data_IF_474975700634
#
_entry.id   IF_474975700634
#
_cell.length_a   1.000
_cell.length_b   1.000
_cell.length_c   1.000
_cell.angle_alpha   90.00
_cell.angle_beta   90.00
_cell.angle_gamma   90.00
#
_symmetry.space_group_name_H-M   'P 1'
#
loop_
_entity.id
_entity.type
_entity.pdbx_description
1 polymer ?
#
# COMPACT_ATOMS: atom_id res chain seq x y z
N UNK A 1 18.03 -10.70 8.58
CA UNK A 1 17.09 -9.86 9.32
C UNK A 1 15.83 -10.63 9.49
N UNK A 2 15.37 -10.41 10.62
CA UNK A 2 14.22 -10.87 11.69
C UNK A 2 12.89 -10.75 11.24
N UNK A 3 12.63 -9.47 10.81
CA UNK A 3 11.65 -8.57 10.66
C UNK A 3 10.54 -7.98 9.34
N UNK A 4 10.01 -8.26 8.87
CA UNK A 4 8.93 -7.99 8.00
C UNK A 4 8.05 -6.63 8.05
N UNK A 5 7.67 -5.56 7.26
CA UNK A 5 6.73 -4.46 7.31
C UNK A 5 6.03 -4.69 5.93
N UNK A 6 4.61 -5.33 6.04
CA UNK A 6 3.70 -5.35 4.88
C UNK A 6 3.07 -4.02 4.54
N UNK A 7 3.17 -3.81 3.57
CA UNK A 7 1.60 -2.09 3.49
C UNK A 7 1.61 -2.74 2.53
N UNK A 8 -0.07 -2.57 2.10
CA UNK A 8 -0.79 -2.76 0.77
C UNK A 8 -1.81 -1.61 0.51
N UNK A 9 -1.73 -1.19 -0.44
CA UNK A 9 -2.56 0.40 -1.04
C UNK A 9 -3.82 -1.17 -2.03
N UNK A 10 -4.88 -0.42 -0.95
CA UNK A 10 -6.41 -0.47 -1.82
C UNK A 10 -7.08 0.51 -1.97
N UNK A 11 -7.10 0.61 -3.61
CA UNK A 11 -7.55 1.81 -4.57
C UNK A 11 -8.49 1.09 -5.72
N UNK A 12 -9.80 1.63 -5.91
CA UNK A 12 -10.69 1.41 -6.63
C UNK A 12 -10.97 3.02 -7.38
N UNK A 13 -10.50 2.80 -8.96
CA UNK A 13 -11.05 4.36 -9.17
C UNK A 13 -12.64 4.23 -9.46
N UNK A 14 -13.66 5.41 -9.74
CA UNK A 14 -14.89 5.50 -10.40
C UNK A 14 -15.00 5.32 -11.96
N UNK A 15 -15.04 4.67 -12.31
CA UNK A 15 -14.80 4.74 -14.43
C UNK A 15 -15.74 5.72 -14.35
N UNK A 16 -16.14 6.06 -15.34
CA UNK A 16 -16.82 7.09 -15.83
C UNK A 16 -17.50 6.30 -17.16
N UNK A 17 -18.78 6.74 -17.40
CA UNK A 17 -19.80 5.84 -18.61
C UNK A 17 -19.31 6.49 -19.86
N UNK A 18 -19.23 6.17 -20.73
CA UNK A 18 -19.11 6.24 -22.24
C UNK A 18 -20.17 7.82 -22.61
N UNK A 19 -19.52 8.80 -22.30
CA UNK A 19 -20.23 10.08 -22.51
C UNK A 19 -20.28 10.52 -23.79
N UNK A 20 -21.23 10.90 -24.10
CA UNK A 20 -21.72 11.95 -25.64
C UNK A 20 -21.56 13.13 -25.47
N UNK A 21 -21.49 14.15 -26.51
CA UNK A 21 -21.33 15.45 -26.57
C UNK A 21 -22.89 16.25 -26.03
N UNK A 22 -24.04 14.86 -26.80
CA UNK A 22 -24.86 15.31 -26.43
C UNK A 22 -25.67 15.09 -24.77
N UNK A 23 -24.85 14.29 -24.16
CA UNK A 23 -24.87 14.10 -22.81
C UNK A 23 -25.61 14.99 -22.05
N UNK A 24 -26.15 15.52 -21.20
CA UNK A 24 -26.05 16.39 -20.06
C UNK A 24 -25.74 15.80 -18.67
N UNK A 25 -25.02 15.98 -17.77
CA UNK A 25 -24.04 15.19 -17.12
C UNK A 25 -25.18 15.56 -15.68
N UNK A 26 -25.72 16.54 -15.75
CA UNK A 26 -26.70 16.90 -14.52
C UNK A 26 -28.42 16.25 -14.42
N UNK A 27 -28.26 14.77 -15.75
CA UNK A 27 -29.31 14.33 -15.19
C UNK A 27 -29.33 12.63 -15.41
N UNK A 28 -27.93 12.35 -15.59
CA UNK A 28 -27.89 10.93 -15.75
C UNK A 28 -26.63 10.43 -15.17
N UNK A 29 -26.15 11.34 -14.19
CA UNK A 29 -24.56 10.50 -13.03
C UNK A 29 -23.53 10.71 -14.48
N UNK A 30 -22.40 10.91 -14.05
CA UNK A 30 -20.86 10.57 -15.10
C UNK A 30 -20.82 9.21 -14.54
N UNK A 31 -20.94 8.47 -13.55
CA UNK A 31 -20.28 7.42 -13.61
C UNK A 31 -20.79 6.13 -13.51
N UNK A 32 -19.86 5.10 -14.41
CA UNK A 32 -20.20 3.53 -14.84
C UNK A 32 -21.00 2.72 -13.59
N UNK A 33 -22.08 3.23 -13.11
CA UNK A 33 -22.64 2.04 -11.79
C UNK A 33 -22.17 0.89 -11.90
N UNK A 34 -23.03 0.33 -12.88
CA UNK A 34 -22.82 -1.58 -13.51
C UNK A 34 -21.56 -1.35 -13.69
N UNK A 35 -20.59 -1.22 -14.51
CA UNK A 35 -19.10 -1.72 -14.44
C UNK A 35 -18.72 -1.23 -12.98
N UNK A 36 -18.65 -0.30 -12.57
CA UNK A 36 -17.87 -0.15 -11.21
C UNK A 36 -18.52 -1.10 -9.90
N UNK A 37 -19.75 -1.41 -9.97
CA UNK A 37 -20.21 -2.44 -8.71
C UNK A 37 -19.93 -4.34 -9.52
N UNK A 38 -19.55 -4.20 -10.80
CA UNK A 38 -19.66 -5.48 -10.89
C UNK A 38 -17.64 -6.03 -11.25
N UNK A 39 -17.23 -4.93 -11.48
CA UNK A 39 -15.40 -5.17 -11.36
C UNK A 39 -15.28 -5.26 -9.83
N UNK A 40 -15.87 -4.22 -8.91
CA UNK A 40 -15.67 -4.41 -7.18
C UNK A 40 -15.89 -5.48 -6.77
N UNK A 41 -17.00 -5.93 -6.90
CA UNK A 41 -17.53 -7.38 -6.76
C UNK A 41 -17.19 -8.52 -7.04
N UNK A 42 -16.28 -9.12 -7.96
CA UNK A 42 -15.59 -9.75 -8.89
C UNK A 42 -14.38 -9.58 -8.07
N UNK A 43 -13.50 -8.32 -8.00
CA UNK A 43 -12.18 -8.41 -7.29
C UNK A 43 -12.60 -8.53 -5.59
N UNK A 44 -13.94 -8.34 -4.92
CA UNK A 44 -13.55 -8.57 -3.35
C UNK A 44 -13.38 -9.92 -3.86
N UNK A 45 -14.38 -10.92 -4.29
CA UNK A 45 -14.87 -12.08 -4.20
C UNK A 45 -13.41 -12.97 -4.31
N UNK A 46 -12.36 -12.71 -5.75
CA UNK A 46 -11.00 -13.58 -5.22
C UNK A 46 -9.93 -12.87 -4.78
N UNK A 47 -10.04 -11.91 -4.76
CA UNK A 47 -8.64 -10.80 -4.00
C UNK A 47 -9.08 -9.89 -2.52
N UNK A 48 -9.98 -9.86 -1.98
CA UNK A 48 -10.05 -8.82 -0.78
C UNK A 48 -10.33 -9.28 0.09
N UNK A 49 -11.31 -10.47 -0.07
CA UNK A 49 -12.11 -11.21 0.90
C UNK A 49 -10.89 -12.29 1.63
N UNK A 50 -10.63 -13.30 0.47
CA UNK A 50 -9.80 -14.44 0.63
C UNK A 50 -8.28 -14.08 1.15
N UNK A 51 -7.58 -13.01 0.65
CA UNK A 51 -6.42 -12.53 0.95
C UNK A 51 -6.29 -11.97 2.65
N UNK A 52 -7.66 -10.89 2.70
CA UNK A 52 -7.67 -10.47 4.68
C UNK A 52 -7.61 -12.07 5.88
N UNK A 53 -8.90 -12.93 4.86
CA UNK A 53 -9.04 -13.87 6.18
C UNK A 53 -7.83 -14.79 6.08
N UNK A 54 -6.85 -14.89 4.66
CA UNK A 54 -5.81 -15.37 4.58
C UNK A 54 -4.26 -15.09 5.67
N UNK A 55 -3.90 -13.56 5.47
CA UNK A 55 -3.38 -12.96 6.20
C UNK A 55 -3.56 -12.94 7.97
N UNK A 56 -4.74 -13.11 8.28
CA UNK A 56 -5.59 -13.00 9.58
C UNK A 56 -5.12 -14.24 10.35
N UNK A 57 -5.34 -15.31 9.59
CA UNK A 57 -5.22 -16.74 9.88
C UNK A 57 -4.12 -17.40 9.84
N UNK A 58 -3.12 -16.33 8.78
CA UNK A 58 -1.18 -17.02 9.34
C UNK A 58 -0.81 -15.74 10.12
N UNK A 59 -1.62 -15.16 11.31
CA UNK A 59 -1.44 -13.95 12.03
C UNK A 59 -0.09 -13.28 11.28
N UNK A 60 0.18 -12.76 10.29
CA UNK A 60 0.66 -11.54 9.92
C UNK A 60 0.24 -10.55 9.69
N UNK A 61 0.99 -9.71 10.58
CA UNK A 61 0.81 -8.52 10.90
C UNK A 61 0.73 -7.37 9.54
N UNK A 62 0.25 -6.97 9.12
CA UNK A 62 0.25 -5.92 7.92
C UNK A 62 -0.26 -3.98 7.88
N UNK A 63 -0.16 -3.69 7.31
CA UNK A 63 -0.38 -2.11 7.18
C UNK A 63 -1.53 -1.69 6.25
N UNK A 64 -2.97 -1.62 6.08
CA UNK A 64 -3.67 -0.96 4.65
C UNK A 64 -3.65 0.39 4.26
N UNK A 65 -3.48 0.52 3.41
CA UNK A 65 -3.87 2.03 3.21
C UNK A 65 -4.97 2.13 2.51
N UNK A 66 -6.39 2.81 2.45
CA UNK A 66 -7.80 2.48 1.83
C UNK A 66 -7.74 4.06 1.01
N UNK A 67 -7.84 3.93 0.14
CA UNK A 67 -8.68 5.60 -0.31
C UNK A 67 -9.80 5.44 -0.19
N UNK A 68 -10.98 6.37 -0.04
CA UNK A 68 -12.03 7.33 -0.04
C UNK A 68 -12.63 6.69 -0.90
N UNK A 69 -12.66 6.19 -2.12
CA UNK A 69 -13.34 5.81 -3.22
C UNK A 69 -13.15 4.62 -3.34
N UNK A 70 -12.12 3.98 -2.84
CA UNK A 70 -12.29 2.50 -2.20
C UNK A 70 -13.48 1.98 -1.17
N UNK A 71 -13.47 2.60 -0.14
CA UNK A 71 -14.69 2.73 0.79
C UNK A 71 -15.37 2.86 0.32
N UNK A 72 -15.87 3.56 -0.33
CA UNK A 72 -16.99 4.32 -0.84
C UNK A 72 -17.49 3.02 -1.81
N UNK A 73 -16.71 2.32 -2.26
CA UNK A 73 -17.89 1.27 -3.37
C UNK A 73 -17.26 -0.07 -2.35
N UNK A 74 -16.86 -0.01 -1.68
CA UNK A 74 -16.83 -1.19 -0.69
C UNK A 74 -17.90 -1.35 0.21
N UNK A 75 -18.42 -0.34 0.93
CA UNK A 75 -19.64 -0.25 1.31
C UNK A 75 -21.37 0.09 0.91
N UNK A 76 -20.76 0.15 -0.81
CA UNK A 76 -22.15 0.00 -2.07
C UNK A 76 -22.13 -1.39 -2.30
N UNK A 77 -20.84 -1.95 -2.85
CA UNK A 77 -21.11 -2.87 -3.42
C UNK A 77 -20.53 -3.75 -3.00
N UNK A 78 -19.73 -4.69 -2.21
CA UNK A 78 -19.52 -5.16 -1.38
C UNK A 78 -19.22 -5.05 0.34
N UNK A 79 -20.24 -5.12 1.24
CA UNK A 79 -19.98 -4.80 2.37
C UNK A 79 -19.32 -5.47 3.26
N UNK A 80 -19.01 -7.11 2.92
CA UNK A 80 -18.33 -7.99 3.09
C UNK A 80 -16.73 -7.48 3.56
N UNK A 81 -16.36 -7.10 1.84
CA UNK A 81 -14.86 -6.03 2.02
C UNK A 81 -14.57 -5.59 3.31
N UNK A 82 -15.61 -4.78 3.75
CA UNK A 82 -15.36 -4.13 5.13
C UNK A 82 -15.32 -4.56 5.85
N UNK A 83 -16.20 -5.51 5.80
CA UNK A 83 -16.46 -6.35 7.39
C UNK A 83 -15.23 -6.91 7.57
N UNK A 84 -14.49 -7.80 6.65
CA UNK A 84 -13.53 -8.51 7.06
C UNK A 84 -12.20 -8.12 7.42
N UNK A 85 -12.11 -6.20 6.78
CA UNK A 85 -11.24 -5.75 6.91
C UNK A 85 -11.35 -5.22 8.59
N UNK A 86 -12.59 -4.88 8.48
CA UNK A 86 -13.06 -4.22 10.33
C UNK A 86 -12.42 -5.71 11.20
N UNK A 87 -12.67 -6.89 11.01
CA UNK A 87 -12.69 -7.79 11.68
C UNK A 87 -10.89 -8.01 12.30
N UNK A 88 -10.13 -7.88 10.56
CA UNK A 88 -8.64 -7.54 10.82
C UNK A 88 -8.18 -6.91 11.44
N UNK A 89 -8.68 -5.43 11.14
CA UNK A 89 -8.53 -4.29 12.65
C UNK A 89 -8.10 -4.95 13.78
N UNK A 90 -9.62 -4.83 14.14
CA UNK A 90 -10.48 -5.72 15.40
C UNK A 90 -9.15 -6.80 15.98
N UNK A 91 -8.77 -7.49 15.55
CA UNK A 91 -7.68 -8.92 15.71
C UNK A 91 -5.93 -8.19 15.76
N UNK A 92 -6.17 -6.98 15.74
CA UNK A 92 -4.80 -6.07 16.45
C UNK A 92 -3.64 -6.33 15.50
N UNK A 93 -3.94 -7.07 14.41
CA UNK A 93 -3.18 -7.39 13.25
C UNK A 93 -2.57 -7.17 12.49
N UNK A 94 -3.83 -5.77 11.89
CA UNK A 94 -3.90 -4.73 10.96
C UNK A 94 -4.20 -3.25 11.50
N UNK A 95 -3.07 -2.45 11.34
CA UNK A 95 -2.80 -0.87 10.78
C UNK A 95 -3.52 -0.31 9.69
N UNK A 96 -4.53 0.50 9.94
CA UNK A 96 -5.10 1.82 8.75
C UNK A 96 -4.08 2.51 8.70
N UNK A 97 -3.91 3.34 7.47
CA UNK A 97 -2.84 4.40 7.16
C UNK A 97 -4.09 5.53 6.71
N UNK A 98 -3.38 6.44 6.59
CA UNK A 98 -3.74 7.58 6.12
C UNK A 98 -3.24 7.71 5.05
N UNK A 99 -4.57 8.52 4.09
CA UNK A 99 -4.04 8.74 2.18
C UNK A 99 -5.14 9.75 1.89
N UNK A 100 -4.80 10.12 0.62
CA UNK A 100 -6.16 11.31 -0.39
C UNK A 100 -7.03 9.96 -0.15
N UNK A 101 -8.14 10.93 -0.11
CA UNK A 101 -9.37 10.80 -0.20
C UNK A 101 -9.63 9.82 -2.19
N UNK A 102 -9.18 10.53 -2.78
CA UNK A 102 -9.54 10.64 -4.47
C UNK A 102 -8.45 9.73 -4.72
N UNK A 103 -7.14 9.12 -4.54
CA UNK A 103 -6.09 8.55 -4.67
C UNK A 103 -5.68 9.61 -5.94
N UNK A 104 -5.63 10.79 -5.46
CA UNK A 104 -5.25 11.92 -6.56
C UNK A 104 -3.60 12.97 -6.29
N UNK A 105 -3.20 13.43 -7.45
CA UNK A 105 -2.16 14.00 -7.31
C UNK A 105 -2.07 15.57 -6.49
N UNK A 106 -3.29 16.07 -5.74
CA UNK A 106 -3.32 17.18 -5.10
C UNK A 106 -1.96 17.39 -4.18
N UNK A 107 -1.24 16.69 -3.67
CA UNK A 107 0.31 16.76 -2.63
C UNK A 107 1.18 17.88 -3.92
N UNK A 108 0.88 17.61 -5.06
CA UNK A 108 1.92 18.38 -5.63
C UNK A 108 1.50 19.75 -6.66
N UNK A 109 0.06 19.95 -6.45
CA UNK A 109 -1.03 20.88 -6.89
C UNK A 109 -1.55 21.93 -6.04
N UNK A 110 -1.49 21.60 -5.18
CA UNK A 110 -2.48 22.33 -4.05
C UNK A 110 -2.27 21.58 -2.73
N UNK A 111 -2.43 22.45 -2.34
CA UNK A 111 -1.63 21.71 -0.63
C UNK A 111 -3.20 22.27 0.17
N UNK A 112 -4.05 22.89 0.13
CA UNK A 112 -5.22 23.05 0.72
C UNK A 112 -6.48 22.12 0.00
N UNK A 113 -6.14 21.50 -0.89
CA UNK A 113 -7.32 20.57 -1.72
C UNK A 113 -6.19 19.26 -0.99
N UNK A 114 -4.99 18.59 -1.12
CA UNK A 114 -4.92 17.87 -0.88
C UNK A 114 -4.97 17.26 1.05
N UNK A 115 -5.02 18.63 1.73
CA UNK A 115 -4.98 18.68 3.34
C UNK A 115 -6.83 18.41 3.49
N UNK A 116 -7.44 18.73 2.37
CA UNK A 116 -8.92 18.39 2.62
C UNK A 116 -9.33 17.37 2.00
N UNK A 117 -8.33 16.35 1.33
CA UNK A 117 -8.42 15.05 0.58
C UNK A 117 -7.94 14.06 1.78
N UNK A 118 -7.27 14.13 2.26
CA UNK A 118 -6.88 13.36 3.64
C UNK A 118 -7.61 13.59 4.86
N UNK A 119 -8.23 15.00 5.02
CA UNK A 119 -8.97 14.88 6.20
C UNK A 119 -9.81 14.24 6.34
N UNK A 120 -10.46 14.57 4.89
CA UNK A 120 -11.80 13.73 4.74
C UNK A 120 -11.85 12.00 4.10
N UNK A 121 -10.49 11.70 4.24
CA UNK A 121 -10.01 9.89 4.21
C UNK A 121 -10.23 9.40 5.61
N UNK A 122 -9.58 10.61 6.59
CA UNK A 122 -9.52 10.22 7.67
C UNK A 122 -10.93 10.17 8.35
N UNK A 123 -11.45 11.02 8.33
CA UNK A 123 -12.65 10.96 8.93
C UNK A 123 -13.82 9.40 8.58
N UNK A 124 -13.66 9.24 7.08
CA UNK A 124 -14.02 7.64 6.97
C UNK A 124 -13.42 7.02 7.28
N UNK A 125 -12.57 6.40 7.43
CA UNK A 125 -11.63 5.50 8.24
C UNK A 125 -12.08 5.61 10.04
N UNK A 126 -12.34 6.85 10.67
CA UNK A 126 -12.57 7.49 11.67
C UNK A 126 -14.45 6.82 11.80
N UNK A 127 -15.11 7.10 10.80
CA UNK A 127 -16.02 6.86 11.21
C UNK A 127 -16.64 5.39 10.58
N UNK A 128 -15.93 4.74 9.81
CA UNK A 128 -16.53 3.10 9.56
C UNK A 128 -15.66 1.78 10.76
N UNK A 129 -14.48 2.44 10.92
CA UNK A 129 -13.63 1.28 11.42
C UNK A 129 -13.33 2.06 13.25
N UNK A 130 -13.63 2.85 13.62
CA UNK A 130 -13.16 3.95 15.04
C UNK A 130 -11.61 3.55 15.05
N UNK A 131 -11.02 4.22 13.78
CA UNK A 131 -9.77 3.78 13.78
C UNK A 131 -9.06 5.41 13.63
N UNK A 132 -7.77 5.79 14.22
CA UNK A 132 -7.30 6.82 13.88
C UNK A 132 -5.86 6.76 13.11
N UNK A 133 -5.34 6.33 11.96
CA UNK A 133 -4.58 6.07 11.52
C UNK A 133 -3.42 7.47 12.19
N UNK A 134 -1.60 6.88 12.21
CA UNK A 134 -0.48 7.42 12.52
C UNK A 134 0.52 7.59 11.60
N UNK A 135 -0.21 6.83 11.07
CA UNK A 135 1.14 6.93 9.46
C UNK A 135 0.39 6.69 8.13
N UNK A 136 0.74 7.60 7.55
CA UNK A 136 1.00 8.22 5.89
C UNK A 136 1.25 7.39 4.80
N UNK A 137 0.61 7.29 3.52
CA UNK A 137 1.61 7.12 2.71
C UNK A 137 0.73 8.02 1.61
N UNK A 138 1.24 9.03 0.72
CA UNK A 138 0.80 9.48 -0.68
C UNK A 138 0.44 8.83 -1.70
N UNK A 139 0.02 9.45 -2.50
CA UNK A 139 -0.53 8.49 -3.72
C UNK A 139 0.94 8.50 -4.78
N UNK A 140 0.56 7.00 -4.93
CA UNK A 140 1.61 5.86 -6.00
C UNK A 140 3.25 6.49 -5.49
N UNK A 141 3.15 6.20 -4.06
CA UNK A 141 4.53 6.91 -2.76
C UNK A 141 5.07 7.92 -3.69
N UNK A 142 4.29 8.87 -3.83
CA UNK A 142 4.95 9.91 -4.31
C UNK A 142 5.69 11.19 -3.42
N UNK A 143 6.88 11.51 -3.06
CA UNK A 143 7.27 11.76 -1.99
C UNK A 143 8.58 12.95 -2.56
N UNK A 144 8.41 13.81 -1.44
CA UNK A 144 9.80 15.05 -1.23
C UNK A 144 9.12 14.96 0.06
N UNK A 145 10.76 16.09 0.62
CA UNK A 145 10.69 16.78 1.93
C UNK A 145 9.56 17.62 2.69
N UNK A 146 8.64 18.57 1.50
CA UNK A 146 7.45 18.85 1.45
C UNK A 146 6.54 18.05 1.90
N UNK A 147 6.55 16.79 1.11
CA UNK A 147 5.04 16.17 1.33
C UNK A 147 5.44 15.71 2.78
N UNK A 148 6.51 14.92 3.33
CA UNK A 148 7.08 15.01 4.58
C UNK A 148 6.58 15.66 6.06
N UNK A 149 6.82 17.46 5.20
CA UNK A 149 6.44 18.39 5.87
C UNK A 149 4.63 18.31 6.12
N UNK A 150 4.20 18.10 5.36
CA UNK A 150 2.54 18.40 5.34
C UNK A 150 1.99 17.34 5.75
N UNK A 151 2.54 15.89 5.90
CA UNK A 151 2.24 14.89 6.76
C UNK A 151 2.04 14.77 8.11
N UNK A 152 3.10 15.68 8.52
CA UNK A 152 3.37 15.91 9.78
C UNK A 152 2.56 17.09 10.34
N UNK A 153 2.36 18.08 9.80
CA UNK A 153 1.25 19.09 9.91
C UNK A 153 0.16 18.75 9.96
N UNK A 154 0.10 17.56 9.16
CA UNK A 154 -1.60 16.77 9.33
C UNK A 154 -1.57 15.79 10.67
N UNK A 155 -0.63 15.70 11.52
CA UNK A 155 0.04 14.67 12.62
C UNK A 155 0.19 13.14 12.61
N UNK A 156 0.40 13.00 11.40
CA UNK A 156 1.43 11.90 11.05
C UNK A 156 2.32 11.77 11.31
N UNK A 157 3.08 10.41 12.00
CA UNK A 157 4.53 10.52 12.42
C UNK A 157 5.05 8.87 11.81
N UNK A 158 4.41 8.77 11.16
CA UNK A 158 5.62 8.22 10.17
C UNK A 158 4.63 8.34 8.25
N UNK A 159 5.99 8.08 7.38
CA UNK A 159 5.65 8.04 6.04
C UNK A 159 6.18 7.09 5.29
N UNK A 160 5.93 7.01 4.21
CA UNK A 160 6.50 5.80 3.20
C UNK A 160 6.64 6.92 1.90
N UNK A 161 7.46 6.02 1.30
CA UNK A 161 8.27 6.20 0.23
C UNK A 161 8.99 5.51 -0.65
N UNK A 162 8.86 5.29 -1.60
CA UNK A 162 9.67 4.26 -3.21
C UNK A 162 11.32 4.43 -2.46
N UNK A 163 12.21 3.00 -2.35
CA UNK A 163 13.25 2.77 -2.81
C UNK A 163 13.97 3.03 -3.59
N UNK A 164 13.99 4.31 -4.48
CA UNK A 164 14.49 3.84 -5.86
C UNK A 164 15.99 3.67 -6.00
N UNK A 165 16.39 3.20 -7.37
CA UNK A 165 18.01 3.43 -7.37
C UNK A 165 18.48 4.34 -6.81
N UNK A 166 18.58 5.53 -7.15
CA UNK A 166 19.41 6.31 -6.76
C UNK A 166 18.97 6.55 -5.11
N UNK A 167 18.02 6.62 -4.62
CA UNK A 167 18.05 6.40 -2.94
C UNK A 167 18.42 5.59 -2.54
N UNK A 168 18.45 4.49 -2.57
CA UNK A 168 19.05 2.89 -2.33
C UNK A 168 19.99 2.42 -2.74
N UNK A 169 21.21 3.39 -3.41
CA UNK A 169 22.24 3.72 -3.67
C UNK A 169 22.98 4.27 -2.35
N UNK A 170 22.39 5.07 -2.04
CA UNK A 170 22.83 5.72 -0.66
C UNK A 170 22.57 5.23 0.67
N UNK A 171 21.04 5.11 0.72
CA UNK A 171 20.32 4.50 2.13
C UNK A 171 19.33 3.13 1.89
N UNK A 172 19.75 2.26 2.17
CA UNK A 172 18.95 0.93 2.30
C UNK A 172 17.68 1.36 2.65
N UNK A 173 17.21 -0.01 1.48
CA UNK A 173 15.68 0.32 2.19
C UNK A 173 15.09 -0.66 3.51
N UNK A 174 15.94 -1.18 4.40
CA UNK A 174 15.75 -1.95 5.37
C UNK A 174 15.79 -1.36 6.83
N UNK A 175 16.28 -0.15 6.70
CA UNK A 175 15.82 0.43 8.01
C UNK A 175 15.13 1.90 8.17
N UNK A 176 15.21 2.20 9.28
CA UNK A 176 13.67 3.82 9.70
C UNK A 176 14.65 4.46 9.57
N UNK A 177 14.24 5.80 8.81
CA UNK A 177 14.76 6.71 9.03
C UNK A 177 14.14 7.59 9.61
N UNK A 178 14.53 9.36 9.61
CA UNK A 178 13.56 10.04 9.66
C UNK A 178 14.09 11.26 8.37
N UNK A 179 12.82 11.64 7.97
CA UNK A 179 12.57 13.11 7.30
C UNK A 179 13.43 14.47 8.10
N UNK A 180 14.02 14.95 7.07
CA UNK A 180 14.06 16.29 7.37
C UNK A 180 13.03 16.91 8.40
N UNK A 181 11.88 17.23 8.39
CA UNK A 181 10.87 17.65 9.08
C UNK A 181 10.27 16.61 10.38
N UNK A 182 11.03 16.09 10.78
CA UNK A 182 11.20 14.74 11.66
C UNK A 182 10.10 13.45 12.03
N UNK A 183 9.67 13.42 11.28
CA UNK A 183 8.57 12.60 10.19
C UNK A 183 9.42 11.25 10.21
N UNK A 184 8.97 9.65 10.86
CA UNK A 184 9.55 8.44 10.21
C UNK A 184 9.26 8.30 9.31
N UNK A 185 10.70 7.73 8.33
CA UNK A 185 10.57 7.30 6.66
C UNK A 185 10.56 6.06 6.88
N UNK A 186 9.78 5.45 6.06
CA UNK A 186 10.46 4.08 5.78
C UNK A 186 10.29 4.16 3.86
N UNK A 187 11.61 2.96 3.63
CA UNK A 187 11.66 3.23 2.11
C UNK A 187 11.32 1.69 1.58
N UNK A 188 10.01 1.53 0.61
CA UNK A 188 9.92 0.09 -0.11
C UNK A 188 11.46 -0.29 -0.42
N UNK A 189 11.22 -1.63 -0.39
CA UNK A 189 12.25 -2.57 -0.92
C UNK A 189 11.84 -3.40 -2.15
N UNK A 190 11.71 -2.40 -3.68
CA UNK A 190 11.40 -2.38 -4.46
C UNK A 190 11.23 -3.55 -5.43
N UNK A 191 12.70 -4.21 -5.07
CA UNK A 191 13.35 -5.63 -5.86
C UNK A 191 11.87 -6.46 -5.40
N UNK A 192 12.30 -7.09 -3.34
CA UNK A 192 11.88 -7.37 -3.36
C UNK A 192 10.29 -7.87 -3.28
N UNK A 193 9.42 -6.31 -3.42
CA UNK A 193 8.06 -6.51 -3.55
C UNK A 193 7.85 -6.78 -4.58
N UNK A 194 8.30 -6.57 -5.61
CA UNK A 194 8.41 -6.70 -7.12
C UNK A 194 8.52 -8.02 -7.70
N UNK A 195 9.07 -9.12 -6.67
CA UNK A 195 9.31 -10.35 -6.44
C UNK A 195 7.65 -11.20 -6.58
N UNK A 196 7.21 -10.56 -5.49
CA UNK A 196 5.62 -10.67 -5.47
C UNK A 196 4.68 -10.30 -6.25
N UNK A 197 4.43 -9.16 -6.62
CA UNK A 197 3.53 -8.48 -7.26
C UNK A 197 3.81 -8.76 -8.40
N UNK A 198 5.19 -8.64 -9.47
CA UNK A 198 5.29 -8.79 -10.96
C UNK A 198 5.99 -10.13 -11.25
N UNK A 199 6.83 -10.84 -10.76
CA UNK A 199 7.67 -11.72 -11.00
C UNK A 199 7.18 -13.22 -10.51
N UNK A 200 6.19 -13.12 -9.64
CA UNK A 200 5.85 -14.23 -8.93
C UNK A 200 5.10 -15.33 -9.63
N UNK A 201 4.71 -14.82 -10.99
CA UNK A 201 4.04 -15.79 -12.15
C UNK A 201 4.81 -16.02 -13.17
N UNK A 202 6.16 -14.95 -13.15
CA UNK A 202 6.79 -15.07 -14.43
C UNK A 202 8.18 -16.16 -14.48
N UNK A 203 7.20 -17.11 -15.46
CA UNK A 203 8.58 -18.43 -16.07
C UNK A 203 10.01 -18.09 -16.52
N UNK A 204 9.90 -17.26 -16.97
CA UNK A 204 11.06 -16.85 -18.09
C UNK A 204 12.13 -16.08 -16.80
N UNK A 205 11.99 -15.41 -15.36
CA UNK A 205 12.87 -14.97 -14.62
C UNK A 205 14.01 -16.08 -14.15
N UNK A 206 15.14 -15.72 -13.45
CA UNK A 206 16.16 -16.63 -12.81
C UNK A 206 15.27 -17.14 -11.35
N UNK A 207 14.87 -16.06 -10.88
CA UNK A 207 13.93 -16.71 -9.58
C UNK A 207 13.04 -17.73 -9.46
N UNK A 208 12.14 -17.83 -10.45
CA UNK A 208 10.97 -18.51 -10.75
C UNK A 208 11.54 -20.38 -10.21
N UNK A 209 10.55 -20.81 -10.04
CA UNK A 209 10.01 -20.76 -8.71
C UNK A 209 9.79 -19.97 -7.78
N UNK A 210 9.05 -19.04 -7.77
CA UNK A 210 9.33 -18.24 -6.20
C UNK A 210 7.88 -19.39 -5.05
N UNK A 211 9.30 -20.34 -4.38
CA UNK A 211 8.35 -20.42 -2.93
C UNK A 211 8.97 -19.74 -1.83
N UNK A 212 7.85 -20.11 -0.83
CA UNK A 212 7.83 -19.14 0.72
C UNK A 212 8.95 -19.36 1.19
N UNK A 213 9.98 -20.85 1.23
CA UNK A 213 10.92 -20.93 1.90
C UNK A 213 12.19 -20.27 1.07
N UNK A 214 12.32 -20.26 -0.05
CA UNK A 214 13.29 -19.52 -1.19
C UNK A 214 13.27 -17.73 -0.66
N UNK A 215 12.08 -17.02 -0.66
CA UNK A 215 11.70 -15.71 -0.24
C UNK A 215 12.20 -15.34 0.86
N UNK A 216 11.82 -16.04 1.89
CA UNK A 216 11.76 -15.96 3.59
C UNK A 216 13.43 -15.94 3.54
N UNK A 217 14.42 -17.14 3.15
CA UNK A 217 15.81 -17.31 2.92
C UNK A 217 16.15 -16.00 2.51
N UNK A 218 15.72 -15.68 1.63
CA UNK A 218 16.06 -14.26 0.80
C UNK A 218 16.20 -13.08 2.01
N UNK A 219 15.02 -12.82 2.34
CA UNK A 219 14.88 -12.18 3.90
C UNK A 219 15.59 -11.87 4.67
N UNK A 220 15.82 -13.44 5.47
CA UNK A 220 16.68 -13.72 6.50
C UNK A 220 18.01 -13.38 6.05
N UNK A 221 18.65 -13.38 4.70
CA UNK A 221 20.03 -13.26 4.63
C UNK A 221 20.12 -12.08 4.23
N UNK A 222 19.58 -10.80 3.86
CA UNK A 222 19.32 -9.65 3.55
C UNK A 222 19.99 -8.56 4.67
N UNK A 223 21.04 -7.74 4.44
CA UNK A 223 21.43 -6.94 5.81
C UNK A 223 20.38 -5.82 6.11
N UNK A 224 20.33 -5.91 7.48
CA UNK A 224 19.31 -4.56 7.94
C UNK A 224 18.48 -5.14 8.68
N UNK A 225 17.83 -4.52 9.39
CA UNK A 225 16.76 -4.73 10.87
C UNK A 225 15.47 -4.57 10.04
N UNK A 226 14.53 -4.48 9.56
CA UNK A 226 13.41 -4.86 8.83
C UNK A 226 13.44 -4.59 7.12
N UNK A 227 12.64 -5.73 6.34
CA UNK A 227 12.37 -5.47 5.33
C UNK A 227 10.76 -5.05 4.79
N UNK A 228 10.76 -3.75 4.20
CA UNK A 228 10.00 -3.25 3.38
C UNK A 228 9.25 -3.64 2.64
N UNK A 229 8.03 -4.61 2.51
CA UNK A 229 7.25 -4.95 1.41
C UNK A 229 5.84 -4.70 1.20
N UNK A 230 6.44 -3.51 -0.17
CA UNK A 230 5.03 -2.69 -0.29
C UNK A 230 4.44 -3.19 -1.68
N UNK A 231 3.10 -3.22 -1.60
CA UNK A 231 2.53 -3.31 -3.19
C UNK A 231 0.94 -2.95 -3.22
N UNK A 232 0.51 -2.91 -4.45
CA UNK A 232 -1.13 -3.26 -4.36
C UNK A 232 -1.36 -4.11 -3.80
N UNK A 233 -2.85 -4.52 -2.85
CA UNK A 233 -3.31 -5.65 -2.28
C UNK A 233 -3.72 -6.28 -3.26
N UNK A 234 -4.32 -6.18 -4.91
CA UNK A 234 -5.10 -6.75 -5.77
C UNK A 234 -3.75 -7.45 -6.29
N UNK A 235 -2.45 -7.45 -6.24
CA UNK A 235 -1.45 -8.49 -6.22
C UNK A 235 -1.71 -10.24 -6.16
N UNK A 236 -2.89 -10.48 -4.54
CA UNK A 236 -3.26 -11.59 -4.29
C UNK A 236 -4.59 -11.68 -4.66
N UNK A 237 -5.02 -12.52 -5.89
CA UNK A 237 -6.18 -12.87 -6.26
C UNK A 237 -6.26 -12.42 -7.19
N UNK A 238 -6.31 -10.66 -8.25
CA UNK A 238 -6.25 -10.43 -9.48
C UNK A 238 -5.06 -10.38 -10.32
N UNK A 239 -3.83 -9.74 -9.75
CA UNK A 239 -2.80 -10.02 -10.62
C UNK A 239 -2.44 -11.08 -9.99
N UNK A 240 -1.80 -11.63 -9.49
CA UNK A 240 -1.64 -12.97 -9.49
C UNK A 240 -2.63 -13.86 -8.98
N UNK A 241 -3.30 -14.96 -9.67
CA UNK A 241 -4.47 -15.11 -9.55
C UNK A 241 -3.90 -16.74 -8.78
N UNK A 242 -5.02 -17.31 -8.14
CA UNK A 242 -5.56 -18.47 -7.76
C UNK A 242 -4.85 -19.15 -8.20
N UNK A 243 -4.54 -19.82 -9.55
CA UNK A 243 -3.82 -20.92 -9.85
C UNK A 243 -2.69 -20.82 -10.22
N UNK A 244 -1.91 -19.79 -9.73
CA UNK A 244 -0.36 -19.40 -9.67
C UNK A 244 0.18 -20.11 -8.49
N UNK A 245 -0.86 -20.64 -7.47
CA UNK A 245 -0.52 -20.80 -6.48
C UNK A 245 0.14 -19.71 -5.38
N UNK A 246 -0.35 -17.94 -5.65
CA UNK A 246 -0.11 -16.94 -4.62
C UNK A 246 -0.81 -17.23 -3.26
N UNK A 247 -1.42 -18.29 -2.92
CA UNK A 247 -2.68 -18.02 -1.90
C UNK A 247 -1.80 -19.34 -0.96
N UNK A 248 -1.60 -19.93 -1.36
CA UNK A 248 -0.66 -21.32 -1.02
C UNK A 248 0.99 -20.61 -0.84
N UNK A 249 1.56 -19.99 -1.45
CA UNK A 249 2.53 -18.71 -0.72
C UNK A 249 2.40 -17.85 0.15
N UNK A 250 1.52 -17.14 0.51
CA UNK A 250 1.42 -16.47 1.62
C UNK A 250 0.72 -17.48 3.24
N UNK A 251 0.34 -18.29 2.93
CA UNK A 251 0.15 -19.24 4.26
C UNK A 251 1.07 -19.89 4.30
N UNK A 252 2.35 -20.66 2.92
CA UNK A 252 3.57 -20.98 3.66
C UNK A 252 4.57 -19.93 4.37
N UNK A 253 3.89 -18.70 3.68
CA UNK A 253 4.89 -17.92 4.07
C UNK A 253 4.94 -17.53 5.67
N UNK A 254 3.58 -17.58 6.24
CA UNK A 254 3.28 -17.26 7.59
C UNK A 254 3.86 -18.56 8.44
N UNK A 255 3.56 -19.94 7.94
CA UNK A 255 4.68 -20.70 8.48
C UNK A 255 6.17 -20.94 8.57
N UNK A 256 6.67 -20.14 7.77
CA UNK A 256 8.22 -19.95 7.86
C UNK A 256 8.64 -18.72 8.58
N UNK A 257 7.66 -17.34 8.45
CA UNK A 257 7.78 -16.11 9.40
C UNK A 257 8.04 -16.78 11.05
N UNK A 258 6.80 -18.10 11.17
CA UNK A 258 6.49 -18.89 12.66
C UNK A 258 8.22 -19.61 12.62
N UNK A 259 8.14 -20.70 12.16
CA UNK A 259 8.93 -21.68 11.82
C UNK A 259 10.82 -21.04 12.00
N UNK A 260 11.27 -20.03 11.39
CA UNK A 260 12.27 -19.17 12.02
C UNK A 260 12.64 -18.13 12.71
N UNK A 261 11.46 -18.10 13.60
CA UNK A 261 11.06 -17.15 14.63
C UNK A 261 11.53 -15.64 14.40
N UNK A 262 10.93 -15.26 13.05
CA UNK A 262 10.77 -14.34 12.28
C UNK A 262 9.26 -13.34 13.12
N UNK A 263 9.31 -11.54 12.55
CA UNK A 263 7.74 -11.35 13.07
C UNK A 263 7.63 -10.91 11.86
N UNK A 264 6.34 -10.49 12.04
CA UNK A 264 5.37 -9.19 10.83
C UNK A 264 5.38 -7.81 11.77
N UNK A 265 5.59 -6.75 11.44
CA UNK A 265 5.01 -5.42 12.17
C UNK A 265 4.41 -4.91 11.27
N UNK A 266 3.29 -3.68 12.23
CA UNK A 266 2.87 -2.54 11.54
C UNK A 266 3.71 -1.56 11.62
N UNK A 267 3.53 -0.81 10.44
CA UNK A 267 4.16 0.38 10.14
C UNK A 267 4.57 1.09 11.38
N UNK A 268 3.30 1.48 12.68
CA UNK A 268 3.20 1.86 13.67
C UNK A 268 4.23 1.91 14.85
N UNK A 269 4.47 0.05 14.81
CA UNK A 269 5.09 -0.77 15.89
C UNK A 269 6.85 -0.79 15.38
N UNK A 270 7.17 0.00 14.34
CA UNK A 270 8.28 0.10 14.41
C UNK A 270 9.54 0.78 14.39
N UNK A 271 8.81 2.04 14.67
CA UNK A 271 9.56 2.89 15.57
C UNK A 271 9.91 2.20 17.08
N UNK A 272 9.11 1.68 17.75
CA UNK A 272 9.14 1.26 18.91
C UNK A 272 10.94 0.05 19.15
N UNK A 273 10.74 -0.65 18.40
CA UNK A 273 11.90 -1.76 18.27
C UNK A 273 13.14 -1.37 17.84
N UNK A 274 13.24 -0.11 16.66
CA UNK A 274 14.64 0.45 15.95
C UNK A 274 14.54 1.63 16.30
N UNK A 275 16.30 1.88 16.56
CA UNK A 275 16.55 3.49 16.53
C UNK A 275 16.65 3.66 15.13
N UNK A 276 15.92 5.48 14.85
CA UNK A 276 16.59 6.13 13.74
C UNK A 276 18.12 5.60 13.35
N UNK A 277 18.13 5.06 12.07
CA UNK A 277 19.70 4.86 11.08
C UNK A 277 20.36 6.02 10.94
N UNK A 278 19.53 7.18 9.92
CA UNK A 278 19.98 8.03 9.65
C UNK A 278 18.55 9.51 9.59
N UNK A 279 19.45 10.62 9.15
CA UNK A 279 17.98 11.31 8.14
C UNK A 279 18.10 11.30 6.24
N UNK A 280 17.13 10.86 6.32
CA UNK A 280 17.14 11.30 4.47
C UNK A 280 16.43 12.22 4.37
N UNK A 281 17.47 13.30 3.01
CA UNK A 281 16.80 14.14 2.54
C UNK A 281 16.21 13.84 0.88
N UNK A 282 15.46 14.03 0.63
CA UNK A 282 14.69 13.94 -0.71
C UNK A 282 14.44 15.50 -0.94
N UNK A 283 14.83 15.71 -2.10
CA UNK A 283 14.50 17.08 -2.28
C UNK A 283 13.56 16.81 -4.40
N UNK A 284 14.29 16.47 -5.16
CA UNK A 284 13.27 15.67 -6.10
C UNK A 284 12.16 14.92 -5.71
N UNK A 285 11.08 15.21 -5.92
CA UNK A 285 10.04 14.09 -6.47
C UNK A 285 10.00 12.96 -6.89
N UNK A 286 10.10 11.79 -5.96
CA UNK A 286 10.22 10.98 -6.64
C UNK A 286 8.45 9.89 -6.33
N UNK A 287 8.62 8.93 -6.77
CA UNK A 287 7.05 7.88 -7.14
C UNK A 287 7.51 6.15 -7.14
N UNK A 288 6.85 5.47 -6.80
CA UNK A 288 7.07 4.05 -6.89
C UNK A 288 6.12 3.19 -8.68
N UNK A 289 5.95 4.73 -9.23
CA UNK A 289 5.37 4.24 -10.80
C UNK A 289 6.06 4.28 -11.57
N UNK A 290 5.99 3.14 -12.57
CA UNK A 290 6.66 3.37 -14.07
C UNK A 290 7.95 3.31 -13.39
N UNK A 291 8.89 2.53 -15.12
CA UNK A 291 10.60 2.33 -14.77
C UNK A 291 11.07 4.08 -14.30
N UNK A 292 10.60 5.09 -14.28
CA UNK A 292 11.13 6.33 -14.38
C UNK A 292 10.54 6.87 -12.79
N UNK A 293 10.26 6.33 -12.13
CA UNK A 293 10.09 6.66 -10.53
C UNK A 293 9.66 7.90 -10.39
N UNK A 294 9.54 8.58 -10.92
CA UNK A 294 9.05 9.97 -11.12
C UNK A 294 7.72 10.81 -11.54
N UNK A 295 7.23 11.49 -11.24
CA UNK A 295 5.89 12.19 -11.48
C UNK A 295 5.59 11.72 -13.26
N UNK A 296 6.29 11.48 -13.87
CA UNK A 296 6.32 11.56 -15.65
C UNK A 296 5.11 10.61 -15.81
N UNK A 297 4.72 9.78 -15.06
CA UNK A 297 3.72 8.49 -15.54
C UNK A 297 2.41 9.51 -15.59
N UNK A 298 1.96 10.23 -14.91
CA UNK A 298 1.23 11.29 -15.00
C UNK A 298 1.19 13.13 -15.87
N UNK A 299 2.68 13.15 -15.83
CA UNK A 299 2.68 14.11 -16.51
C UNK A 299 3.36 14.85 -17.53
N UNK A 300 3.93 13.28 -18.30
CA UNK A 300 4.64 12.98 -19.34
C UNK A 300 3.84 12.71 -20.66
N UNK A 301 2.12 12.95 -20.75
CA UNK A 301 1.60 12.87 -22.28
C UNK A 301 1.77 14.54 -22.50
N UNK A 302 2.56 14.35 -23.41
CA UNK A 302 3.05 16.06 -24.75
C UNK A 302 2.86 15.36 -25.72
#
# INVERSE_FOLDING_TARGET
MENIAFYFELHQPLRLRPLKIQDRPDKMGIFWEEQNRDIFKRISEISYIPATKLLMESGIKSTFSLSGTFIEQALKYSPETIDVIDDYVKSGLCELMGETYFHSLASIWNEDEFKYQVNEQMHSIKSIFNYSPVSFRNTELIYNNRIAEMARDMGFRNILAEGTDEVSGRYSPNFRYLSPSGVNLYLRNYPMSDNISFRFSNTAWSGYPLTADKYIQWIKNSPGDIMNLYMDYETFGEHQRKETGIFDFVHYLGKYIEQYGMETLKIDEIQAKFSVKDTVSIDKTISWADTRRDLSAWLGNK
#
